data_IF_833244798174
#
_entry.id   IF_833244798174
#
_cell.length_a   1.000
_cell.length_b   1.000
_cell.length_c   1.000
_cell.angle_alpha   90.00
_cell.angle_beta   90.00
_cell.angle_gamma   90.00
#
_symmetry.space_group_name_H-M   'P 1'
#
loop_
_entity.id
_entity.type
_entity.pdbx_description
1 polymer ?
#
# COMPACT_ATOMS: atom_id res chain seq x y z
N UNK A 1 -31.44 -22.78 -44.87
CA UNK A 1 -30.37 -21.75 -45.46
C UNK A 1 -30.06 -20.94 -43.99
N UNK A 2 -28.77 -20.74 -43.48
CA UNK A 2 -27.67 -19.78 -42.71
C UNK A 2 -27.82 -18.88 -43.45
N UNK A 3 -28.14 -17.79 -42.71
CA UNK A 3 -28.30 -16.26 -43.61
C UNK A 3 -26.33 -15.97 -42.87
N UNK A 4 -25.37 -16.21 -43.92
CA UNK A 4 -24.49 -15.63 -43.53
C UNK A 4 -24.02 -13.91 -43.48
N UNK A 5 -23.06 -13.75 -42.53
CA UNK A 5 -22.95 -12.36 -42.05
C UNK A 5 -22.30 -11.81 -43.22
N UNK A 6 -22.25 -10.59 -43.74
CA UNK A 6 -21.67 -10.07 -44.22
C UNK A 6 -20.80 -9.59 -44.56
N UNK A 7 -19.42 -9.15 -45.19
CA UNK A 7 -18.09 -8.95 -45.35
C UNK A 7 -18.27 -7.46 -44.61
N UNK A 8 -19.12 -6.54 -45.39
CA UNK A 8 -19.49 -5.25 -45.16
C UNK A 8 -19.74 -5.16 -43.98
N UNK A 9 -20.98 -5.88 -42.89
CA UNK A 9 -21.08 -5.65 -42.01
C UNK A 9 -20.04 -5.87 -40.88
N UNK A 10 -19.15 -7.01 -40.99
CA UNK A 10 -18.24 -7.35 -40.28
C UNK A 10 -16.92 -6.26 -40.30
N UNK A 11 -17.00 -5.40 -41.42
CA UNK A 11 -15.66 -4.71 -41.65
C UNK A 11 -16.60 -3.09 -41.10
N UNK A 12 -17.33 -2.51 -40.86
CA UNK A 12 -18.19 -1.84 -40.13
C UNK A 12 -18.16 -2.18 -38.21
N UNK A 13 -17.95 -3.11 -38.35
CA UNK A 13 -18.26 -3.94 -36.61
C UNK A 13 -16.30 -3.86 -36.03
N UNK A 14 -16.21 -3.88 -36.83
CA UNK A 14 -14.24 -4.06 -36.57
C UNK A 14 -13.87 -2.29 -36.36
N UNK A 15 -13.99 -1.56 -37.06
CA UNK A 15 -14.06 0.09 -37.46
C UNK A 15 -14.49 0.07 -36.20
N UNK A 16 -15.79 0.20 -35.75
CA UNK A 16 -16.64 0.91 -34.68
C UNK A 16 -15.24 0.20 -33.12
N UNK A 17 -15.15 -1.01 -33.06
CA UNK A 17 -14.04 -1.46 -32.23
C UNK A 17 -12.98 -0.92 -31.99
N UNK A 18 -12.26 -0.63 -33.23
CA UNK A 18 -11.03 0.29 -33.18
C UNK A 18 -10.71 1.75 -32.58
N UNK A 19 -12.10 2.29 -33.10
CA UNK A 19 -12.26 3.57 -32.56
C UNK A 19 -12.47 3.23 -30.70
N UNK A 20 -13.73 2.98 -30.45
CA UNK A 20 -13.73 2.51 -28.90
C UNK A 20 -12.69 1.81 -27.90
N UNK A 21 -11.48 1.27 -28.79
CA UNK A 21 -10.54 0.69 -27.84
C UNK A 21 -9.24 1.79 -27.77
N UNK A 22 -9.30 2.48 -28.90
CA UNK A 22 -8.62 3.82 -28.66
C UNK A 22 -8.61 4.74 -27.67
N UNK A 23 -9.97 4.93 -27.56
CA UNK A 23 -11.20 6.23 -26.73
C UNK A 23 -10.74 5.61 -25.57
N UNK A 24 -11.45 4.06 -25.42
CA UNK A 24 -11.30 3.27 -24.30
C UNK A 24 -10.01 3.24 -23.00
N UNK A 25 -8.96 3.06 -23.60
CA UNK A 25 -7.41 2.75 -23.19
C UNK A 25 -6.97 3.86 -22.26
N UNK A 26 -6.90 5.34 -23.16
CA UNK A 26 -6.97 6.17 -22.48
C UNK A 26 -7.09 7.17 -21.38
N UNK A 27 -8.76 6.85 -21.64
CA UNK A 27 -9.45 6.82 -19.86
C UNK A 27 -9.34 5.79 -18.98
N UNK A 28 -9.53 4.52 -19.18
CA UNK A 28 -8.63 3.39 -18.53
C UNK A 28 -7.07 3.51 -17.35
N UNK A 29 -6.22 4.18 -18.46
CA UNK A 29 -5.37 4.19 -17.95
C UNK A 29 -5.35 5.50 -16.84
N UNK A 30 -5.98 6.62 -17.24
CA UNK A 30 -6.25 7.79 -16.50
C UNK A 30 -6.75 7.15 -14.54
N UNK A 31 -8.33 6.59 -14.59
CA UNK A 31 -8.94 6.35 -13.74
C UNK A 31 -8.37 5.37 -12.92
N UNK A 32 -7.36 4.05 -13.34
CA UNK A 32 -6.55 3.09 -12.53
C UNK A 32 -5.77 4.25 -11.50
N UNK A 33 -5.05 4.95 -12.66
CA UNK A 33 -3.65 5.63 -11.77
C UNK A 33 -4.31 6.49 -10.22
N UNK A 34 -5.02 7.31 -10.88
CA UNK A 34 -6.30 7.92 -10.04
C UNK A 34 -6.33 7.17 -8.49
N UNK A 35 -7.09 5.68 -9.31
CA UNK A 35 -7.32 4.62 -8.18
C UNK A 35 -6.64 4.83 -7.23
N UNK A 36 -5.44 4.23 -8.07
CA UNK A 36 -4.06 3.73 -6.96
C UNK A 36 -3.40 4.74 -5.91
N UNK A 37 -3.69 5.82 -6.74
CA UNK A 37 -3.07 6.96 -5.57
C UNK A 37 -4.11 7.54 -4.46
N UNK A 38 -5.16 6.87 -4.73
CA UNK A 38 -6.27 7.28 -3.61
C UNK A 38 -6.53 5.96 -2.54
N UNK A 39 -6.18 4.73 -3.34
CA UNK A 39 -6.02 3.87 -2.73
C UNK A 39 -4.76 3.81 -1.51
N UNK A 40 -3.37 4.41 -2.18
CA UNK A 40 -2.17 4.69 -1.73
C UNK A 40 -2.28 5.61 -0.06
N UNK A 41 -2.80 6.82 -0.82
CA UNK A 41 -3.39 7.63 0.54
C UNK A 41 -4.22 7.08 1.60
N UNK A 42 -5.57 5.72 1.35
CA UNK A 42 -6.29 5.38 2.21
C UNK A 42 -5.05 4.33 2.90
N UNK A 43 -4.43 3.31 2.36
CA UNK A 43 -3.49 2.53 3.27
C UNK A 43 -1.99 3.24 3.74
N UNK A 44 -1.67 4.80 3.69
CA UNK A 44 -1.47 5.50 4.55
C UNK A 44 -1.85 5.73 5.90
N UNK A 45 -2.99 6.33 5.54
CA UNK A 45 -3.73 6.81 6.78
C UNK A 45 -4.16 5.89 7.60
N UNK A 46 -4.14 4.30 6.77
CA UNK A 46 -5.15 3.48 7.78
C UNK A 46 -3.58 3.07 8.53
N UNK A 47 -2.49 2.95 7.97
CA UNK A 47 -1.59 2.08 8.70
C UNK A 47 -0.70 2.95 10.11
N UNK A 48 -1.12 4.19 9.40
CA UNK A 48 -0.82 5.21 10.78
C UNK A 48 -1.63 5.30 11.77
N UNK A 49 -3.25 5.25 11.44
CA UNK A 49 -3.87 4.87 12.97
C UNK A 49 -4.04 3.53 13.33
N UNK A 50 -3.53 2.12 12.44
CA UNK A 50 -3.56 1.36 13.19
C UNK A 50 -2.50 0.81 14.10
N UNK A 51 -1.12 1.77 13.25
CA UNK A 51 0.11 1.95 14.53
C UNK A 51 -0.42 2.47 15.92
N UNK A 52 -0.66 3.72 15.64
CA UNK A 52 -1.18 4.60 16.73
C UNK A 52 -2.43 3.37 17.51
N UNK A 53 -3.29 2.67 17.23
CA UNK A 53 -3.86 1.77 17.94
C UNK A 53 -3.32 0.54 18.60
N UNK A 54 -2.11 0.35 18.15
CA UNK A 54 -1.56 -0.61 18.54
C UNK A 54 -0.87 -0.04 19.87
N UNK A 55 -0.06 0.88 19.65
CA UNK A 55 0.76 1.59 20.65
C UNK A 55 -0.24 1.91 21.58
N UNK A 56 -1.32 2.31 21.58
CA UNK A 56 -2.01 2.98 22.63
C UNK A 56 -2.80 1.09 23.82
N UNK A 57 -2.98 0.19 22.88
CA UNK A 57 -3.03 -0.55 23.49
C UNK A 57 -1.98 -1.06 24.90
N UNK A 58 -0.87 -0.75 24.24
CA UNK A 58 0.26 -1.04 25.18
C UNK A 58 -0.06 0.25 26.46
N UNK A 59 -0.51 1.41 26.33
CA UNK A 59 -0.56 2.55 26.92
C UNK A 59 -2.17 2.54 27.97
N UNK A 60 -2.90 1.70 27.86
CA UNK A 60 -3.99 1.02 28.51
C UNK A 60 -4.14 0.12 29.15
N UNK A 61 -3.01 -0.73 29.54
CA UNK A 61 -2.19 -1.63 30.51
C UNK A 61 -2.31 -3.15 29.78
N UNK A 62 -2.03 -3.32 28.54
CA UNK A 62 -1.64 -4.36 27.82
C UNK A 62 -0.21 -4.65 27.90
N UNK A 63 0.16 -5.97 28.16
CA UNK A 63 1.49 -6.23 28.32
C UNK A 63 1.88 -6.50 27.24
N UNK A 64 1.54 -7.23 26.21
CA UNK A 64 1.97 -7.43 24.65
C UNK A 64 0.86 -7.51 23.87
N UNK A 65 1.35 -7.11 22.46
CA UNK A 65 0.36 -7.13 21.61
C UNK A 65 0.82 -8.47 20.63
N UNK A 66 -0.44 -8.64 20.19
CA UNK A 66 -0.86 -9.88 19.28
C UNK A 66 -0.75 -9.88 17.89
N UNK A 67 0.74 -10.11 17.17
CA UNK A 67 0.99 -9.47 15.99
C UNK A 67 1.11 -10.59 14.90
N UNK A 68 1.32 -10.62 13.64
CA UNK A 68 1.37 -11.20 12.40
C UNK A 68 2.88 -10.74 12.17
N UNK A 69 3.69 -11.52 11.79
CA UNK A 69 5.42 -11.35 11.14
C UNK A 69 4.86 -11.36 9.59
N UNK A 70 5.97 -10.68 8.84
CA UNK A 70 5.78 -11.17 7.58
C UNK A 70 4.74 -11.95 6.59
N UNK A 71 3.85 -11.66 5.75
CA UNK A 71 3.14 -11.86 4.91
C UNK A 71 3.69 -12.99 3.53
N UNK A 72 4.77 -12.23 3.51
CA UNK A 72 5.77 -13.07 2.39
C UNK A 72 6.19 -14.52 3.40
N UNK A 73 6.19 -14.51 4.70
CA UNK A 73 6.65 -15.93 5.57
C UNK A 73 5.42 -16.32 5.87
N UNK A 74 4.20 -16.29 5.31
CA UNK A 74 2.91 -17.26 5.86
C UNK A 74 2.16 -16.75 6.79
N UNK A 75 3.22 -15.00 7.53
CA UNK A 75 1.61 -14.70 8.36
C UNK A 75 1.47 -15.35 9.92
N UNK A 76 3.18 -15.92 10.31
CA UNK A 76 3.12 -16.35 11.13
C UNK A 76 2.06 -15.76 12.92
N UNK A 77 1.90 -15.72 13.63
CA UNK A 77 1.48 -14.94 14.70
C UNK A 77 2.64 -14.94 16.26
N UNK A 78 2.77 -13.74 16.11
CA UNK A 78 3.90 -12.99 17.21
C UNK A 78 3.44 -12.35 18.41
N UNK A 79 4.08 -12.48 19.80
CA UNK A 79 3.83 -11.71 21.08
C UNK A 79 4.96 -11.02 21.28
N UNK A 80 4.08 -9.68 20.76
CA UNK A 80 5.77 -8.19 21.12
C UNK A 80 5.35 -7.76 21.98
N UNK A 81 6.53 -7.27 23.63
CA UNK A 81 5.93 -6.55 24.72
C UNK A 81 5.88 -5.47 24.62
N UNK A 82 4.93 -5.21 25.34
CA UNK A 82 5.03 -3.77 25.47
C UNK A 82 5.68 -2.60 25.95
N UNK A 83 6.73 -3.34 26.75
CA UNK A 83 7.83 -2.73 27.46
C UNK A 83 8.74 -2.14 26.04
N UNK A 84 8.98 -2.72 25.11
CA UNK A 84 9.83 -2.28 23.61
C UNK A 84 9.46 -1.30 23.36
N UNK A 85 10.46 -0.25 22.95
CA UNK A 85 10.44 0.92 22.70
C UNK A 85 9.39 1.40 21.30
N UNK A 86 9.38 2.79 20.72
CA UNK A 86 8.74 2.90 19.61
C UNK A 86 8.98 2.10 18.63
N UNK A 87 10.05 2.54 18.18
CA UNK A 87 11.18 2.31 17.12
C UNK A 87 10.67 0.29 17.27
N UNK A 88 10.75 -0.13 18.00
CA UNK A 88 10.70 -2.02 17.77
C UNK A 88 9.59 -2.41 17.82
N UNK A 89 8.00 -1.38 18.42
CA UNK A 89 7.06 -1.66 18.27
C UNK A 89 6.30 -1.42 17.10
N UNK A 90 6.71 -0.09 16.63
CA UNK A 90 6.70 -0.02 15.18
C UNK A 90 7.01 -0.79 14.01
N UNK A 91 7.94 -1.33 13.95
CA UNK A 91 8.56 -2.50 13.15
C UNK A 91 7.84 -3.38 13.08
N UNK A 92 7.25 -4.00 14.32
CA UNK A 92 6.58 -5.23 14.58
C UNK A 92 5.10 -4.65 14.22
N UNK A 93 4.37 -3.52 14.12
CA UNK A 93 2.95 -3.29 14.01
C UNK A 93 3.37 -3.23 12.29
N UNK A 94 4.23 -2.38 11.87
CA UNK A 94 4.68 -1.84 10.18
C UNK A 94 4.33 -3.42 9.25
N UNK A 95 5.20 -4.74 10.14
CA UNK A 95 5.52 -6.18 9.68
C UNK A 95 3.94 -6.73 9.82
N UNK A 96 3.45 -6.33 10.58
CA UNK A 96 1.96 -6.43 10.71
C UNK A 96 0.96 -6.50 9.62
N UNK A 97 1.07 -5.12 9.48
CA UNK A 97 0.40 -4.50 8.00
C UNK A 97 0.11 -4.85 7.20
N UNK A 98 1.95 -5.70 6.78
CA UNK A 98 2.04 -6.62 5.32
C UNK A 98 0.73 -8.09 5.25
N UNK A 99 0.44 -8.07 6.42
CA UNK A 99 -0.82 -9.25 6.25
C UNK A 99 -2.15 -8.40 6.18
N UNK A 100 -2.56 -6.78 6.32
CA UNK A 100 -3.38 -6.45 6.42
C UNK A 100 -4.08 -5.53 4.67
N UNK A 101 -2.94 -4.93 4.29
CA UNK A 101 -3.39 -4.53 3.07
C UNK A 101 -2.33 -5.21 1.75
N UNK A 102 -2.56 -4.33 0.41
CA UNK A 102 -1.62 -4.36 -0.49
C UNK A 102 -1.18 -3.33 -0.76
N UNK A 103 -0.23 -3.56 -1.51
CA UNK A 103 0.43 -1.73 -2.39
C UNK A 103 -0.47 -2.05 -3.88
N UNK A 104 -1.56 -0.55 -4.16
CA UNK A 104 -2.10 -0.83 -4.68
C UNK A 104 -1.41 -0.74 -6.55
N UNK A 105 -0.04 0.01 -6.26
CA UNK A 105 0.97 -0.15 -7.22
C UNK A 105 1.39 -1.31 -8.17
N UNK A 106 1.64 -3.05 -7.41
CA UNK A 106 1.49 -3.95 -6.96
C UNK A 106 0.82 -4.93 -6.95
N UNK A 107 -0.25 -4.60 -7.74
CA UNK A 107 -1.92 -5.26 -7.77
C UNK A 107 -1.59 -6.82 -8.04
N UNK A 108 -1.37 -7.61 -7.35
CA UNK A 108 -0.76 -9.15 -7.49
C UNK A 108 0.16 -10.12 -6.97
N UNK A 109 1.29 -8.83 -6.50
CA UNK A 109 2.43 -9.84 -5.14
C UNK A 109 1.27 -10.01 -4.12
N UNK A 110 1.70 -11.60 -3.77
CA UNK A 110 1.34 -12.42 -2.81
C UNK A 110 1.79 -11.90 -1.38
N UNK A 111 2.89 -10.85 -1.41
CA UNK A 111 3.18 -10.36 -0.14
C UNK A 111 3.17 -9.15 0.40
N UNK A 112 1.89 -8.85 0.52
CA UNK A 112 0.88 -7.81 0.98
C UNK A 112 1.42 -6.24 0.52
N UNK A 113 1.25 -5.58 1.28
CA UNK A 113 1.83 -3.77 1.77
C UNK A 113 3.10 -4.21 1.69
N UNK A 114 3.89 -3.36 0.89
CA UNK A 114 5.53 -2.79 0.87
C UNK A 114 5.50 -2.54 2.15
N UNK A 115 6.39 -2.57 3.05
CA UNK A 115 7.20 -1.93 4.22
C UNK A 115 8.72 -2.08 4.10
N UNK A 116 9.25 -1.21 4.00
CA UNK A 116 11.14 -0.81 4.05
C UNK A 116 11.16 -0.05 5.42
N UNK A 117 12.52 -0.97 5.69
CA UNK A 117 13.14 -0.42 6.95
C UNK A 117 14.12 0.45 6.98
N UNK A 118 14.47 1.17 7.58
CA UNK A 118 15.99 1.67 7.56
C UNK A 118 16.61 1.89 5.88
N UNK A 119 16.21 1.77 5.03
CA UNK A 119 16.13 2.49 3.41
C UNK A 119 15.70 4.10 3.23
N UNK A 120 16.30 4.29 2.51
CA UNK A 120 16.08 5.83 2.11
C UNK A 120 15.11 6.60 2.33
N UNK A 121 14.60 7.23 3.58
CA UNK A 121 13.70 8.11 4.08
C UNK A 121 12.68 8.22 3.16
N UNK A 122 13.10 8.70 2.47
CA UNK A 122 12.51 9.86 0.65
C UNK A 122 12.77 8.93 0.15
N UNK A 123 11.72 8.03 -0.45
CA UNK A 123 11.50 7.42 -1.81
C UNK A 123 11.59 8.75 -3.06
N UNK A 124 12.31 8.43 -4.23
CA UNK A 124 12.58 9.37 -5.06
C UNK A 124 11.69 9.61 -6.06
N UNK A 125 11.10 10.75 -6.41
CA UNK A 125 10.24 11.10 -6.76
C UNK A 125 9.60 10.18 -8.74
N UNK A 126 10.90 9.90 -9.39
CA UNK A 126 10.69 9.81 -10.43
C UNK A 126 11.24 8.31 -10.71
N UNK A 127 10.70 7.42 -9.38
CA UNK A 127 10.99 5.94 -9.15
C UNK A 127 9.45 5.45 -8.95
N UNK A 128 9.18 5.05 -10.12
CA UNK A 128 7.25 4.62 -9.97
C UNK A 128 7.59 2.97 -9.17
N UNK A 129 8.15 2.17 -9.15
CA UNK A 129 8.94 1.05 -8.30
C UNK A 129 8.55 1.53 -6.08
N UNK A 130 8.85 2.53 -6.35
CA UNK A 130 8.50 3.14 -4.55
C UNK A 130 7.58 3.23 -4.41
N UNK A 131 6.48 3.42 -5.08
CA UNK A 131 5.00 4.12 -5.05
C UNK A 131 3.89 3.21 -4.68
N UNK A 132 3.63 3.40 -3.38
CA UNK A 132 2.58 3.02 -2.57
C UNK A 132 3.65 1.76 -1.39
N UNK A 133 4.96 2.17 -1.49
CA UNK A 133 5.86 1.65 -0.19
C UNK A 133 5.71 2.48 0.94
N UNK A 134 5.71 1.55 2.02
CA UNK A 134 5.67 2.33 3.21
C UNK A 134 6.97 2.25 3.95
N UNK A 135 7.56 3.53 3.92
CA UNK A 135 9.27 3.77 4.89
C UNK A 135 9.14 4.25 6.15
N UNK A 136 9.36 2.96 7.21
CA UNK A 136 9.30 3.10 7.99
C UNK A 136 10.74 3.37 8.67
N UNK A 137 10.72 4.84 10.07
CA UNK A 137 11.79 5.10 9.81
C UNK A 137 11.94 5.66 11.55
N UNK A 138 12.95 5.43 12.37
CA UNK A 138 12.72 5.77 13.81
C UNK A 138 13.53 6.97 14.33
N UNK A 139 13.25 8.16 14.18
CA UNK A 139 13.88 9.31 14.29
C UNK A 139 14.42 9.29 16.01
N UNK A 140 13.61 9.17 16.19
CA UNK A 140 13.98 8.97 17.75
C UNK A 140 13.04 7.34 18.70
N UNK A 141 13.69 7.07 19.84
CA UNK A 141 13.36 5.60 20.05
C UNK A 141 11.47 6.12 20.68
N UNK A 142 11.22 7.24 21.17
CA UNK A 142 9.75 7.47 21.20
C UNK A 142 8.66 7.48 20.02
N UNK A 143 9.47 7.74 18.89
CA UNK A 143 8.40 8.10 17.79
C UNK A 143 8.83 7.32 16.20
N UNK A 144 7.76 7.35 15.33
CA UNK A 144 7.88 6.06 14.59
C UNK A 144 7.50 7.34 13.50
N UNK A 145 8.34 7.68 12.13
CA UNK A 145 7.96 8.46 10.89
C UNK A 145 7.69 7.05 9.43
N UNK A 146 6.46 7.51 9.38
CA UNK A 146 5.89 6.75 8.40
C UNK A 146 5.99 7.53 7.08
N UNK A 147 6.39 6.97 5.75
CA UNK A 147 6.60 8.15 5.04
C UNK A 147 6.07 7.17 3.71
N UNK A 148 5.74 7.75 2.57
CA UNK A 148 4.55 6.91 1.42
C UNK A 148 4.46 7.83 0.46
N UNK A 149 5.19 7.48 -0.75
CA UNK A 149 5.00 8.08 -2.13
C UNK A 149 3.89 7.63 -3.04
N UNK A 150 2.71 8.26 -3.34
CA UNK A 150 1.86 7.79 -4.05
C UNK A 150 1.65 8.57 -5.07
N UNK A 151 2.63 9.45 -6.01
CA UNK A 151 3.01 9.78 -7.18
C UNK A 151 4.07 10.66 -6.92
N UNK A 152 4.76 11.26 -7.71
CA UNK A 152 5.95 11.74 -8.52
C UNK A 152 5.57 13.48 -7.72
N UNK A 153 4.55 13.16 -7.51
CA UNK A 153 3.87 15.33 -6.81
C UNK A 153 3.70 14.66 -5.22
N UNK A 154 3.02 13.24 -4.81
CA UNK A 154 2.73 13.28 -3.58
C UNK A 154 3.09 12.15 -3.06
N UNK A 155 4.04 13.02 -1.79
CA UNK A 155 4.96 12.17 -0.52
C UNK A 155 3.90 12.75 0.44
N UNK A 156 3.45 11.62 1.40
CA UNK A 156 2.98 11.26 2.61
C UNK A 156 3.75 11.01 3.80
N UNK A 157 3.67 12.02 4.55
CA UNK A 157 4.56 11.53 6.07
C UNK A 157 4.14 11.70 7.43
N UNK A 158 4.06 11.04 8.12
CA UNK A 158 3.21 10.80 9.36
C UNK A 158 4.25 10.40 10.35
N UNK A 159 3.77 11.17 12.13
CA UNK A 159 4.62 10.50 12.63
C UNK A 159 3.57 10.08 13.37
N UNK A 160 3.87 9.03 14.60
CA UNK A 160 3.38 8.24 15.86
C UNK A 160 4.10 7.92 16.93
N UNK A 161 4.35 8.25 17.74
CA UNK A 161 4.51 8.07 19.15
C UNK A 161 3.86 7.31 20.21
N UNK A 162 5.11 6.71 20.73
CA UNK A 162 4.89 5.90 22.13
C UNK A 162 4.74 6.60 23.06
N UNK A 163 3.12 7.26 23.84
CA UNK A 163 3.73 7.54 25.34
C UNK A 163 4.13 6.46 26.41
#
# INVERSE_FOLDING_TARGET
MNKGFSLIELLVVVAIIGILAAVGIVAYSGYTESARINACKSNHSLLTKYMQNEMMKCGVGQKELTLKTWKSHGGGTVKVSCTKNAASLGQAIAIDWTNRADNPYDSGNAWGASIQFNSNANPAANDPDTYGDHYVHWPTNDQVRIITRCSDSILLTDFVSKD
#
